data_IF_938360249462
#
_entry.id   IF_938360249462
#
_cell.length_a   1.000
_cell.length_b   1.000
_cell.length_c   1.000
_cell.angle_alpha   90.00
_cell.angle_beta   90.00
_cell.angle_gamma   90.00
#
_symmetry.space_group_name_H-M   'P 1'
#
loop_
_entity.id
_entity.type
_entity.pdbx_description
1 polymer ?
#
# COMPACT_ATOMS: atom_id res chain seq x y z
N UNK A 1 2.78 20.32 -1.16
CA UNK A 1 3.39 19.49 -0.69
C UNK A 1 3.31 18.48 -2.34
N UNK A 2 4.19 18.21 -2.06
CA UNK A 2 4.99 17.07 -3.30
C UNK A 2 4.95 15.70 -3.24
N UNK A 3 4.33 14.98 -3.88
CA UNK A 3 4.32 13.47 -3.42
C UNK A 3 4.86 12.54 -4.64
N UNK A 4 6.59 12.07 -4.40
CA UNK A 4 6.74 11.18 -5.09
C UNK A 4 6.25 9.96 -5.34
N UNK A 5 5.60 9.34 -6.81
CA UNK A 5 4.90 8.41 -6.82
C UNK A 5 5.79 7.51 -6.88
N UNK A 6 6.49 6.15 -6.30
CA UNK A 6 7.79 5.06 -6.93
C UNK A 6 6.60 4.11 -7.68
N UNK A 7 6.24 4.14 -8.82
CA UNK A 7 5.47 2.86 -9.18
C UNK A 7 6.34 1.79 -9.73
N UNK A 8 5.85 0.72 -9.09
CA UNK A 8 6.63 -0.62 -8.84
C UNK A 8 6.23 -1.69 -9.57
N UNK A 9 4.94 -1.57 -10.33
CA UNK A 9 4.28 -2.28 -11.35
C UNK A 9 3.32 -1.64 -12.31
N UNK A 10 2.87 -2.02 -13.37
CA UNK A 10 1.98 -1.54 -14.51
C UNK A 10 0.61 -2.49 -14.69
N UNK A 11 -0.57 -1.38 -14.15
CA UNK A 11 -1.86 -1.99 -15.18
C UNK A 11 -2.00 -2.74 -15.69
N UNK A 12 -2.82 -4.36 -16.00
CA UNK A 12 -3.07 -4.51 -17.32
C UNK A 12 -3.20 -3.95 -18.51
N UNK A 13 -2.58 -4.06 -19.75
CA UNK A 13 -3.56 -2.92 -21.01
C UNK A 13 -4.43 -2.98 -21.35
N UNK A 14 -5.36 -4.25 -20.71
CA UNK A 14 -6.81 -4.25 -20.83
C UNK A 14 -7.92 -3.41 -20.35
N UNK A 15 -6.91 -2.95 -18.80
CA UNK A 15 -7.46 -2.62 -17.54
C UNK A 15 -7.11 -0.51 -17.52
N UNK A 16 -6.63 -0.30 -18.32
CA UNK A 16 -6.18 1.04 -18.07
C UNK A 16 -6.74 2.10 -19.03
N UNK A 17 -7.83 1.71 -20.08
CA UNK A 17 -8.46 2.63 -20.18
C UNK A 17 -9.27 3.05 -19.45
N UNK A 18 -9.98 2.13 -18.32
CA UNK A 18 -11.14 2.10 -17.70
C UNK A 18 -10.70 2.73 -15.77
N UNK A 19 -9.33 2.27 -15.70
CA UNK A 19 -9.37 2.63 -14.36
C UNK A 19 -7.73 3.35 -14.04
N UNK A 20 -7.19 3.50 -15.60
CA UNK A 20 -5.80 4.51 -15.40
C UNK A 20 -4.65 3.74 -14.96
N UNK A 21 -3.60 4.25 -14.45
CA UNK A 21 -2.05 3.91 -14.00
C UNK A 21 -2.10 3.47 -12.62
N UNK A 22 -1.33 3.13 -11.54
CA UNK A 22 -1.45 2.78 -9.95
C UNK A 22 -0.97 4.41 -9.96
N UNK A 23 -0.40 5.56 -10.52
CA UNK A 23 0.02 6.51 -10.04
C UNK A 23 -1.23 7.41 -10.55
N UNK A 24 -2.26 7.21 -11.51
CA UNK A 24 -3.65 8.19 -11.63
C UNK A 24 -4.61 7.47 -10.52
N UNK A 25 -4.43 6.26 -10.14
CA UNK A 25 -5.50 5.48 -8.79
C UNK A 25 -5.28 6.16 -7.63
N UNK A 26 -3.69 6.50 -7.15
CA UNK A 26 -2.98 7.24 -5.83
C UNK A 26 -3.41 9.13 -5.82
N UNK A 27 -3.33 9.37 -7.09
CA UNK A 27 -3.56 10.98 -7.03
C UNK A 27 -4.98 10.75 -6.93
N UNK A 28 -6.26 10.44 -8.17
CA UNK A 28 -7.20 10.31 -7.76
C UNK A 28 -8.21 10.29 -6.32
N UNK A 29 -7.15 9.23 -5.63
CA UNK A 29 -7.59 8.81 -3.70
C UNK A 29 -7.45 10.34 -3.25
N UNK A 30 -5.85 10.72 -3.17
CA UNK A 30 -5.52 11.67 -2.63
C UNK A 30 -6.27 13.14 -2.85
N UNK A 31 -6.73 13.09 -4.03
CA UNK A 31 -7.07 14.55 -4.42
C UNK A 31 -8.57 14.94 -4.03
N UNK A 32 -9.03 13.33 -3.31
CA UNK A 32 -10.52 13.64 -2.79
C UNK A 32 -10.19 14.30 -1.51
N UNK A 33 -9.15 14.61 -0.61
CA UNK A 33 -9.08 14.96 -0.10
C UNK A 33 -8.30 16.16 0.44
N UNK A 34 -7.31 16.38 -0.74
CA UNK A 34 -6.02 17.73 -0.66
C UNK A 34 -5.82 17.79 -1.82
N UNK A 35 -6.75 18.90 -2.60
CA UNK A 35 -6.36 18.87 -4.19
C UNK A 35 -5.18 19.52 -4.54
N UNK A 36 -4.51 20.60 -3.90
CA UNK A 36 -3.38 20.96 -3.88
C UNK A 36 -2.24 20.31 -3.98
N UNK A 37 -2.52 18.97 -3.57
CA UNK A 37 -0.60 18.44 -3.47
C UNK A 37 -0.26 18.01 -4.81
N UNK A 38 0.72 18.28 -5.45
CA UNK A 38 1.56 18.04 -6.71
C UNK A 38 2.51 16.39 -6.80
N UNK A 39 2.44 16.15 -7.86
CA UNK A 39 2.69 14.67 -7.81
C UNK A 39 3.63 14.66 -8.85
N UNK A 40 4.89 13.60 -8.62
CA UNK A 40 5.88 13.57 -9.53
C UNK A 40 6.20 11.97 -9.28
N UNK A 41 5.87 11.71 -10.77
CA UNK A 41 6.29 9.77 -10.87
C UNK A 41 7.11 9.28 -11.41
N UNK A 42 7.88 8.06 -10.78
CA UNK A 42 8.92 7.83 -11.21
C UNK A 42 8.75 5.82 -11.05
N UNK A 43 8.89 5.33 -12.95
CA UNK A 43 9.19 3.95 -13.30
C UNK A 43 10.01 3.30 -12.14
N UNK A 44 10.32 2.74 -11.29
CA UNK A 44 11.28 2.34 -10.67
C UNK A 44 11.87 0.91 -11.08
N UNK A 45 11.33 0.41 -11.84
CA UNK A 45 10.91 -0.98 -12.47
C UNK A 45 11.98 -0.36 -13.16
N UNK A 46 11.93 0.65 -14.33
CA UNK A 46 12.68 0.60 -15.02
C UNK A 46 13.79 1.56 -14.56
N UNK A 47 14.31 1.80 -13.29
CA UNK A 47 15.40 2.17 -12.71
C UNK A 47 15.21 3.61 -13.44
N UNK A 48 13.94 4.63 -13.14
CA UNK A 48 13.54 6.31 -13.26
C UNK A 48 13.44 6.13 -11.50
N UNK A 49 14.18 7.20 -10.96
CA UNK A 49 14.15 7.76 -9.79
C UNK A 49 14.29 8.76 -9.92
N UNK A 50 14.02 9.85 -8.33
CA UNK A 50 14.45 11.61 -8.11
C UNK A 50 15.68 11.56 -8.42
N UNK A 51 16.37 12.47 -9.12
CA UNK A 51 17.84 12.75 -9.07
C UNK A 51 18.10 13.20 -7.42
N UNK A 52 17.36 14.08 -6.88
CA UNK A 52 17.85 13.81 -5.31
C UNK A 52 16.41 13.32 -4.88
N UNK A 53 16.68 13.17 -3.40
CA UNK A 53 15.32 12.93 -2.27
C UNK A 53 15.01 14.11 -2.03
N UNK A 54 15.29 14.93 -2.12
CA UNK A 54 14.93 16.41 -1.62
C UNK A 54 13.40 17.01 -2.83
N UNK A 55 13.76 16.61 -4.05
CA UNK A 55 12.90 16.47 -4.48
C UNK A 55 11.46 16.58 -4.37
N UNK A 56 10.68 15.53 -3.57
CA UNK A 56 9.66 15.52 -3.14
C UNK A 56 9.72 15.92 -1.62
N UNK A 57 8.26 16.02 -1.09
CA UNK A 57 7.96 16.29 0.40
C UNK A 57 7.94 15.30 0.97
N UNK A 58 7.41 14.16 0.31
CA UNK A 58 7.09 12.68 0.39
C UNK A 58 7.09 12.08 -0.54
N UNK A 59 7.00 10.15 -0.68
CA UNK A 59 7.47 9.79 -1.22
C UNK A 59 5.69 8.24 -0.79
N UNK A 60 5.62 7.71 -2.07
CA UNK A 60 4.49 6.47 -1.56
C UNK A 60 4.98 5.49 -2.73
N UNK A 61 5.00 4.50 -2.43
CA UNK A 61 5.68 3.14 -3.43
C UNK A 61 4.01 2.23 -3.50
N UNK A 62 3.92 1.96 -4.35
CA UNK A 62 2.53 1.39 -5.33
C UNK A 62 2.49 -0.40 -4.72
N UNK A 63 1.87 -0.95 -5.48
CA UNK A 63 1.33 -2.38 -4.95
C UNK A 63 1.93 -2.53 -6.55
N UNK A 64 2.82 -4.00 -6.26
CA UNK A 64 3.12 -4.84 -7.56
C UNK A 64 2.40 -5.99 -7.42
N UNK A 65 2.97 -7.13 -8.58
CA UNK A 65 2.67 -8.34 -8.61
C UNK A 65 3.81 -9.19 -8.56
N UNK A 66 4.95 -8.47 -8.22
CA UNK A 66 6.47 -8.58 -7.49
C UNK A 66 6.22 -9.62 -5.68
N UNK A 67 7.27 -9.82 -5.63
CA UNK A 67 6.87 -10.97 -4.68
C UNK A 67 8.83 -9.99 -3.91
N UNK A 68 8.82 -9.70 -2.90
CA UNK A 68 9.71 -8.61 -2.36
C UNK A 68 11.06 -9.23 -1.72
N UNK A 69 10.71 -10.65 -2.33
CA UNK A 69 11.80 -11.75 -1.90
C UNK A 69 12.34 -12.35 -3.01
N UNK A 70 11.64 -11.54 -4.26
CA UNK A 70 12.42 -12.29 -5.82
C UNK A 70 13.78 -11.45 -6.16
N UNK A 71 14.50 -11.79 -7.10
CA UNK A 71 15.83 -11.46 -7.38
C UNK A 71 15.76 -10.23 -8.39
N UNK A 72 15.00 -9.61 -8.57
CA UNK A 72 15.01 -8.78 -10.03
C UNK A 72 15.77 -7.44 -9.08
N UNK A 73 17.31 -6.63 -9.83
CA UNK A 73 17.54 -6.03 -9.61
C UNK A 73 17.11 -4.50 -9.10
N UNK A 74 16.03 -4.33 -9.67
CA UNK A 74 15.29 -2.93 -8.74
C UNK A 74 14.75 -3.12 -7.78
N UNK A 75 14.78 -4.29 -6.64
CA UNK A 75 14.36 -4.60 -5.64
C UNK A 75 15.34 -4.04 -4.96
N UNK A 76 16.56 -4.30 -5.35
CA UNK A 76 17.87 -3.72 -4.41
C UNK A 76 18.26 -2.36 -4.30
N UNK A 77 17.76 -1.91 -6.04
CA UNK A 77 18.05 -0.20 -5.56
C UNK A 77 16.67 0.31 -4.91
N UNK A 78 15.25 -0.04 -5.30
CA UNK A 78 14.38 0.78 -4.55
C UNK A 78 14.58 0.46 -2.83
N UNK A 79 14.96 -1.20 -2.05
CA UNK A 79 15.60 -1.32 -1.14
C UNK A 79 16.30 -0.01 -0.42
N UNK A 80 17.43 0.15 -1.34
CA UNK A 80 18.52 1.46 -0.58
C UNK A 80 17.64 2.45 -0.68
N UNK A 81 17.10 2.85 -1.49
CA UNK A 81 15.97 4.26 -1.54
C UNK A 81 15.38 4.58 -0.53
N UNK A 82 14.59 3.18 -0.10
CA UNK A 82 13.90 3.50 1.16
C UNK A 82 14.75 3.72 1.93
N UNK A 83 15.85 2.90 2.78
CA UNK A 83 16.59 2.86 3.74
C UNK A 83 17.05 4.28 3.66
N UNK A 84 17.56 4.99 2.83
CA UNK A 84 17.89 6.79 2.64
C UNK A 84 16.90 7.32 2.84
N UNK A 85 15.36 7.33 2.18
CA UNK A 85 14.79 8.43 2.57
C UNK A 85 14.46 8.22 4.27
N UNK A 86 14.36 6.81 4.77
CA UNK A 86 13.97 6.25 6.20
C UNK A 86 15.31 6.99 6.89
N UNK A 87 16.39 7.03 6.46
CA UNK A 87 17.17 7.90 7.35
C UNK A 87 17.64 9.08 7.66
N UNK A 88 16.78 9.96 6.35
CA UNK A 88 16.89 11.06 6.40
C UNK A 88 16.08 12.36 7.21
N UNK A 89 15.11 11.13 7.76
CA UNK A 89 13.79 11.13 8.29
C UNK A 89 13.11 12.51 8.89
N UNK A 90 13.55 13.41 7.47
CA UNK A 90 12.70 14.45 7.48
C UNK A 90 11.16 14.70 6.06
N UNK A 91 11.87 13.05 5.51
CA UNK A 91 10.68 12.96 4.81
C UNK A 91 9.84 11.88 4.88
N UNK A 92 8.56 11.77 4.51
CA UNK A 92 7.67 10.62 4.70
C UNK A 92 7.72 10.07 4.23
N UNK A 93 7.25 8.58 4.29
CA UNK A 93 6.86 7.65 3.18
C UNK A 93 5.48 6.42 3.74
N UNK A 94 4.73 6.68 2.32
CA UNK A 94 3.81 5.55 2.56
C UNK A 94 3.69 4.39 1.51
N UNK A 95 3.68 3.51 1.98
CA UNK A 95 3.79 2.02 1.33
C UNK A 95 2.20 1.03 0.86
N UNK A 96 1.61 0.72 0.12
CA UNK A 96 0.54 0.04 -0.43
C UNK A 96 1.09 -1.20 -0.93
N UNK A 97 0.51 -2.39 -0.11
CA UNK A 97 0.73 -3.39 -0.38
C UNK A 97 1.76 -4.49 -0.89
N UNK A 98 2.40 -4.42 -2.03
CA UNK A 98 3.83 -4.04 -2.10
C UNK A 98 4.85 -3.40 -1.58
N UNK A 99 4.53 -2.05 -1.55
CA UNK A 99 4.99 -0.95 -0.64
C UNK A 99 5.35 -1.16 0.85
N UNK A 100 4.30 -1.23 1.29
CA UNK A 100 4.02 -1.69 2.68
C UNK A 100 5.12 -3.24 2.75
N UNK A 101 4.86 -3.81 2.25
CA UNK A 101 5.95 -5.25 2.58
C UNK A 101 7.57 -4.90 2.17
N UNK A 102 7.61 -4.33 1.37
CA UNK A 102 9.76 -3.94 0.76
C UNK A 102 9.70 -2.72 2.04
N UNK A 103 8.79 -2.14 1.95
CA UNK A 103 9.44 -0.91 3.22
C UNK A 103 9.85 -1.61 4.26
N UNK A 104 8.60 -2.81 5.34
CA UNK A 104 8.93 -3.47 6.56
C UNK A 104 10.00 -4.66 6.13
N UNK A 105 10.25 -5.00 4.95
CA UNK A 105 11.46 -5.92 4.86
C UNK A 105 13.08 -5.07 4.90
N UNK A 106 12.73 -4.01 4.08
CA UNK A 106 13.97 -2.87 3.90
C UNK A 106 14.62 -2.46 5.16
N UNK A 107 13.34 -2.37 6.14
CA UNK A 107 14.04 -1.77 7.51
C UNK A 107 14.17 -2.98 8.35
N UNK A 108 14.40 -3.94 8.00
CA UNK A 108 14.56 -5.67 8.62
C UNK A 108 13.73 -6.35 9.30
N UNK A 109 12.49 -5.73 8.35
CA UNK A 109 11.45 -7.51 8.86
C UNK A 109 11.25 -8.35 7.98
N UNK A 110 10.32 -9.12 8.12
CA UNK A 110 10.51 -10.20 7.32
C UNK A 110 9.11 -9.99 6.67
N UNK A 111 8.76 -10.48 5.92
CA UNK A 111 8.05 -11.13 4.62
C UNK A 111 7.68 -12.21 3.91
N UNK A 112 6.62 -13.06 3.94
CA UNK A 112 7.04 -14.35 3.58
C UNK A 112 5.33 -14.12 2.87
N UNK A 113 5.66 -15.50 1.91
CA UNK A 113 4.45 -16.11 1.26
C UNK A 113 3.41 -16.84 2.80
N UNK A 114 1.96 -15.90 2.76
CA UNK A 114 1.50 -16.51 3.87
C UNK A 114 0.93 -18.13 3.81
N UNK A 115 0.85 -19.18 4.70
CA UNK A 115 0.24 -20.12 4.58
C UNK A 115 -1.16 -20.23 4.79
N UNK A 116 -1.78 -19.06 5.06
CA UNK A 116 -3.70 -19.04 4.74
C UNK A 116 -4.13 -18.89 3.25
N UNK A 117 -3.00 -18.72 2.23
CA UNK A 117 -3.49 -18.56 1.38
C UNK A 117 -3.67 -17.13 1.04
N UNK A 118 -4.66 -16.93 0.35
CA UNK A 118 -4.74 -15.46 -0.62
C UNK A 118 -5.97 -14.68 0.23
N UNK A 119 -5.83 -13.65 0.78
CA UNK A 119 -6.30 -12.23 0.64
C UNK A 119 -6.85 -11.44 -0.05
N UNK A 120 -8.32 -11.83 -0.25
CA UNK A 120 -9.00 -11.05 -1.42
C UNK A 120 -10.36 -10.24 -1.46
N UNK A 121 -10.79 -9.45 -1.81
CA UNK A 121 -11.99 -8.30 -1.70
C UNK A 121 -11.74 -7.32 -0.81
N UNK A 122 -13.24 -7.45 0.01
CA UNK A 122 -12.87 -6.58 1.25
C UNK A 122 -12.74 -7.03 2.71
N UNK A 123 -11.70 -6.58 2.92
CA UNK A 123 -11.00 -6.86 4.25
C UNK A 123 -11.32 -5.54 5.44
N UNK A 124 -12.09 -6.22 6.27
CA UNK A 124 -11.89 -5.31 7.48
C UNK A 124 -10.88 -5.56 8.51
N UNK A 125 -10.10 -4.48 9.11
CA UNK A 125 -8.62 -4.57 9.90
C UNK A 125 -9.39 -4.03 11.39
N UNK A 126 -9.48 -4.15 12.55
CA UNK A 126 -9.32 -3.54 13.48
C UNK A 126 -8.32 -2.80 13.99
N UNK A 127 -8.59 -1.25 14.55
CA UNK A 127 -7.58 -0.60 15.07
C UNK A 127 -7.02 -1.17 16.45
N UNK A 128 -6.18 -1.40 16.69
CA UNK A 128 -4.75 -1.75 18.02
C UNK A 128 -4.67 -0.82 18.54
N UNK A 129 -4.47 0.42 17.58
CA UNK A 129 -3.38 1.55 18.24
C UNK A 129 -4.25 2.66 17.67
N UNK A 130 -4.53 3.96 18.39
CA UNK A 130 -4.86 5.43 17.46
C UNK A 130 -3.22 5.90 17.64
N UNK A 131 -3.38 7.11 16.75
CA UNK A 131 -1.89 7.71 16.33
C UNK A 131 -2.75 9.22 16.27
N UNK A 132 -2.02 10.23 16.33
CA UNK A 132 -2.85 11.43 16.71
C UNK A 132 -3.63 11.90 15.00
N UNK A 133 -3.00 11.64 14.01
CA UNK A 133 -3.40 11.85 12.42
C UNK A 133 -4.34 11.21 12.10
N UNK A 134 -4.46 9.81 12.77
CA UNK A 134 -6.26 9.24 12.65
C UNK A 134 -7.13 10.15 12.92
N UNK A 135 -7.60 11.14 12.65
CA UNK A 135 -8.99 11.58 12.63
C UNK A 135 -9.61 11.80 11.35
N UNK A 136 -11.30 11.13 11.00
CA UNK A 136 -11.69 10.56 12.49
C UNK A 136 -11.33 9.81 13.10
N UNK A 137 -11.44 9.25 14.29
CA UNK A 137 -11.29 7.98 14.82
C UNK A 137 -12.48 6.98 14.42
N UNK A 138 -11.87 5.73 14.44
CA UNK A 138 -12.51 4.92 14.10
C UNK A 138 -11.36 3.25 14.84
N UNK A 139 -12.90 2.65 14.80
CA UNK A 139 -12.25 1.08 15.65
C UNK A 139 -11.99 0.13 14.91
N UNK A 140 -12.69 0.07 13.72
CA UNK A 140 -11.79 -0.70 12.53
C UNK A 140 -12.44 0.05 10.73
N UNK A 141 -11.88 -0.33 9.80
CA UNK A 141 -11.98 -0.08 8.51
C UNK A 141 -11.72 -1.52 7.60
N UNK A 142 -12.63 -1.13 6.43
CA UNK A 142 -12.63 -1.76 5.19
C UNK A 142 -11.51 -1.37 4.31
N UNK A 143 -10.68 -2.18 3.66
CA UNK A 143 -10.08 -1.97 2.38
C UNK A 143 -10.25 -2.88 1.47
N UNK A 144 -9.94 -2.97 0.15
CA UNK A 144 -9.54 -3.76 -0.86
C UNK A 144 -8.46 -4.12 -0.61
N UNK A 145 -8.39 -5.87 -0.64
CA UNK A 145 -7.18 -6.42 -0.51
C UNK A 145 -7.26 -7.64 -1.99
N UNK A 146 -5.89 -7.58 -2.34
CA UNK A 146 -5.75 -8.79 -3.45
C UNK A 146 -4.23 -9.27 -2.56
N UNK A 147 -3.69 -10.13 -1.96
CA UNK A 147 -2.11 -10.28 -1.33
C UNK A 147 -2.22 -12.00 -1.10
N UNK A 148 -1.08 -12.77 -1.10
CA UNK A 148 -0.31 -13.98 -0.61
C UNK A 148 0.27 -13.27 0.39
N UNK A 149 1.16 -12.74 -0.06
CA UNK A 149 2.24 -12.07 0.66
C UNK A 149 2.13 -11.58 1.88
N UNK A 150 2.54 -11.40 2.73
CA UNK A 150 2.40 -11.06 4.09
C UNK A 150 3.31 -10.25 5.32
N UNK A 151 3.49 -9.55 5.67
CA UNK A 151 4.25 -8.92 6.63
C UNK A 151 4.22 -10.10 8.07
N UNK A 152 5.50 -10.70 8.38
CA UNK A 152 5.30 -11.81 9.73
C UNK A 152 6.02 -11.56 10.81
N UNK A 153 7.19 -10.52 10.60
CA UNK A 153 7.80 -10.28 11.58
C UNK A 153 8.75 -8.52 11.53
N UNK A 154 7.68 -7.86 12.11
CA UNK A 154 8.23 -6.33 12.67
C UNK A 154 9.44 -6.07 12.92
N UNK A 155 9.63 -5.16 12.18
CA UNK A 155 11.39 -4.47 12.34
C UNK A 155 11.20 -3.71 13.85
N UNK A 156 12.85 -4.01 14.60
CA UNK A 156 12.42 -3.67 16.15
C UNK A 156 11.55 -2.25 16.65
N UNK A 157 11.51 -1.45 15.54
CA UNK A 157 11.04 0.31 16.10
C UNK A 157 9.32 0.40 15.07
N UNK A 158 9.26 -0.90 14.38
CA UNK A 158 7.58 -0.70 13.87
C UNK A 158 6.85 -1.30 15.04
N UNK A 159 5.38 -0.20 14.62
CA UNK A 159 4.55 -0.10 15.47
C UNK A 159 3.42 -1.37 14.81
N UNK A 160 2.18 -1.92 14.96
CA UNK A 160 1.36 -2.33 14.63
C UNK A 160 -0.10 -1.44 14.69
N UNK A 161 -0.69 -1.18 14.31
CA UNK A 161 -1.81 0.17 14.25
C UNK A 161 -2.87 -0.24 13.90
N UNK A 162 -3.32 -1.27 12.90
CA UNK A 162 -4.86 -1.89 12.70
C UNK A 162 -4.22 -3.30 12.31
N UNK A 163 -5.07 -4.44 12.35
CA UNK A 163 -4.94 -5.30 11.73
C UNK A 163 -6.23 -6.72 11.49
N UNK A 164 -5.89 -7.49 11.33
CA UNK A 164 -7.35 -9.41 11.98
C UNK A 164 -6.27 -9.90 12.00
N UNK A 165 -7.31 -11.38 12.17
CA UNK A 165 -6.75 -12.99 12.31
C UNK A 165 -6.04 -13.14 11.02
N UNK A 166 -6.12 -12.78 9.62
CA UNK A 166 -6.02 -13.39 8.43
C UNK A 166 -4.31 -12.63 8.48
N UNK A 167 -4.20 -11.92 8.75
CA UNK A 167 -3.25 -10.31 8.59
C UNK A 167 -3.30 -9.50 9.36
N UNK A 168 -2.02 -9.74 10.62
CA UNK A 168 -2.32 -9.14 11.87
C UNK A 168 -1.24 -7.95 11.56
N UNK A 169 -0.53 -7.46 10.81
CA UNK A 169 0.17 -5.86 10.56
C UNK A 169 -0.21 -5.33 9.31
N UNK A 170 -1.92 -5.37 8.80
CA UNK A 170 -2.78 -4.32 7.63
C UNK A 170 -2.00 -2.94 7.67
N UNK A 171 -2.22 -2.62 9.01
CA UNK A 171 -1.35 -0.87 9.10
C UNK A 171 -0.25 -1.24 10.06
N UNK A 172 1.01 -0.87 9.27
CA UNK A 172 2.19 -0.04 10.40
C UNK A 172 2.73 0.81 10.47
N UNK A 173 3.29 1.46 11.06
CA UNK A 173 4.23 3.01 11.64
C UNK A 173 5.35 2.91 11.73
N UNK A 174 6.74 3.68 11.76
CA UNK A 174 7.53 3.70 12.00
C UNK A 174 7.55 5.35 12.67
N UNK A 175 8.11 5.19 13.85
CA UNK A 175 8.37 6.71 14.50
C UNK A 175 8.07 8.11 13.76
N UNK A 176 6.87 8.11 13.02
CA UNK A 176 6.13 9.76 12.71
C UNK A 176 6.14 9.84 10.90
N UNK A 177 7.39 8.50 10.88
CA UNK A 177 7.79 9.25 9.17
C UNK A 177 7.52 8.20 8.37
N UNK A 178 6.91 6.97 8.40
CA UNK A 178 6.77 5.81 7.38
C UNK A 178 5.02 5.51 7.89
N UNK A 179 4.31 4.92 7.17
CA UNK A 179 2.76 4.73 6.79
C UNK A 179 2.74 3.77 5.97
N UNK A 180 2.44 2.33 6.41
CA UNK A 180 2.25 1.44 5.45
C UNK A 180 1.18 0.53 5.64
N UNK A 181 0.35 0.30 4.46
CA UNK A 181 -0.90 -0.25 4.28
C UNK A 181 -0.71 -1.82 3.97
N UNK A 182 -1.31 -2.59 3.74
CA UNK A 182 -1.60 -4.13 3.62
C UNK A 182 -2.63 -4.32 2.23
N UNK A 183 -3.50 -3.17 2.41
CA UNK A 183 -4.57 -2.85 1.43
C UNK A 183 -4.46 -2.05 0.98
N UNK A 184 -5.64 -1.78 -0.32
CA UNK A 184 -5.46 -0.85 -1.23
C UNK A 184 -6.64 0.22 -1.38
N UNK A 185 -6.38 1.57 -0.26
CA UNK A 185 -7.49 3.03 -0.31
C UNK A 185 -7.48 3.10 -1.73
N UNK A 186 -6.56 3.32 -2.54
CA UNK A 186 -6.53 3.66 -4.09
C UNK A 186 -7.56 3.15 -4.51
N UNK A 187 -8.06 1.56 -4.71
CA UNK A 187 -8.33 1.06 -5.73
C UNK A 187 -10.10 0.74 -5.15
N UNK A 188 -10.33 1.17 -6.51
CA UNK A 188 -12.08 1.16 -6.79
C UNK A 188 -12.91 -0.56 -6.72
N UNK A 189 -13.88 -0.86 -5.95
CA UNK A 189 -14.18 -2.49 -5.66
C UNK A 189 -14.47 -3.03 -7.51
N UNK A 190 -14.33 -2.03 -8.08
CA UNK A 190 -14.45 -2.46 -9.51
C UNK A 190 -13.09 -2.70 -10.13
N UNK A 191 -12.54 -2.34 -10.12
CA UNK A 191 -10.90 -2.63 -10.26
C UNK A 191 -10.37 -4.01 -9.34
N UNK A 192 -10.40 -3.91 -8.06
CA UNK A 192 -10.06 -4.92 -7.35
C UNK A 192 -10.94 -6.75 -7.94
N UNK A 193 -12.42 -6.34 -8.37
CA UNK A 193 -13.23 -7.42 -9.00
C UNK A 193 -12.18 -8.00 -10.15
N UNK A 194 -12.18 -7.03 -11.19
CA UNK A 194 -11.32 -7.37 -12.43
C UNK A 194 -9.59 -8.25 -12.23
N UNK A 195 -9.43 -7.89 -11.26
CA UNK A 195 -8.13 -8.25 -10.75
C UNK A 195 -8.26 -9.99 -10.05
N UNK A 196 -9.30 -9.82 -9.23
CA UNK A 196 -9.74 -11.08 -8.83
C UNK A 196 -9.86 -12.39 -9.80
N UNK A 197 -10.81 -11.44 -10.88
CA UNK A 197 -11.12 -12.44 -11.89
C UNK A 197 -10.34 -13.17 -13.20
N UNK A 198 -9.10 -12.16 -12.79
CA UNK A 198 -7.32 -12.49 -13.46
C UNK A 198 -6.89 -13.57 -12.83
N UNK A 199 -7.23 -13.72 -11.63
CA UNK A 199 -6.52 -14.76 -10.44
C UNK A 199 -7.23 -15.79 -10.37
N UNK A 200 -8.33 -15.87 -10.62
CA UNK A 200 -9.75 -16.99 -10.50
C UNK A 200 -9.01 -18.01 -10.27
N UNK A 201 -8.28 -18.80 -11.68
CA UNK A 201 -7.77 -20.59 -11.52
C UNK A 201 -6.42 -20.68 -10.67
N UNK A 202 -5.86 -19.61 -10.01
CA UNK A 202 -5.09 -19.70 -8.58
C UNK A 202 -5.47 -19.46 -7.58
N UNK A 203 -7.02 -19.43 -7.12
CA UNK A 203 -7.89 -19.20 -5.95
C UNK A 203 -8.43 -20.29 -6.17
N UNK A 204 -8.31 -21.21 -4.45
CA UNK A 204 -9.43 -21.62 -4.26
C UNK A 204 -10.84 -21.27 -4.24
N UNK A 205 -12.13 -21.81 -4.94
CA UNK A 205 -13.12 -21.24 -5.28
C UNK A 205 -14.25 -20.92 -4.31
N UNK A 206 -13.69 -21.33 -2.97
CA UNK A 206 -14.53 -20.53 -1.68
C UNK A 206 -13.84 -19.34 -1.20
N UNK A 207 -12.63 -19.15 -1.18
CA UNK A 207 -11.99 -17.83 -0.91
C UNK A 207 -12.49 -16.54 -1.93
N UNK A 208 -12.49 -17.17 -3.81
CA UNK A 208 -12.79 -16.49 -4.96
C UNK A 208 -14.39 -15.80 -4.77
N UNK A 209 -15.22 -16.87 -4.18
CA UNK A 209 -16.62 -16.57 -4.30
C UNK A 209 -16.86 -15.70 -2.84
N UNK A 210 -16.27 -16.04 -1.84
CA UNK A 210 -16.57 -15.18 -0.66
C UNK A 210 -15.81 -13.30 -0.76
N UNK A 211 -14.74 -13.76 -1.47
CA UNK A 211 -13.96 -11.79 -1.94
C UNK A 211 -14.98 -11.29 -2.52
N UNK A 212 -15.34 -12.09 -3.38
CA UNK A 212 -16.35 -11.88 -4.51
C UNK A 212 -17.67 -10.86 -3.54
N UNK A 213 -18.39 -11.39 -3.04
CA UNK A 213 -19.62 -11.07 -1.95
C UNK A 213 -19.07 -10.13 -1.10
N UNK A 214 -17.85 -9.88 -0.51
CA UNK A 214 -17.41 -8.52 0.65
C UNK A 214 -17.53 -7.51 -0.44
N UNK A 215 -17.15 -7.96 -1.73
CA UNK A 215 -17.38 -6.37 -2.55
C UNK A 215 -18.77 -5.76 -2.45
N UNK A 216 -19.79 -6.27 -2.21
CA UNK A 216 -21.15 -5.48 -1.74
C UNK A 216 -20.85 -4.23 -1.24
N UNK A 217 -20.30 -4.53 -0.32
CA UNK A 217 -19.89 -3.30 1.17
C UNK A 217 -19.12 -2.37 0.16
N UNK A 218 -18.80 -1.37 0.95
CA UNK A 218 -18.22 0.28 0.94
C UNK A 218 -16.90 -0.05 1.35
N UNK A 219 -16.02 0.04 0.80
CA UNK A 219 -14.21 0.33 1.47
C UNK A 219 -14.52 1.76 1.91
N UNK A 220 -13.83 1.89 3.00
CA UNK A 220 -13.52 3.04 4.21
C UNK A 220 -12.26 3.64 3.50
N UNK A 221 -12.29 4.41 1.59
CA UNK A 221 -11.12 5.18 1.37
C UNK A 221 -11.13 6.10 1.67
N UNK A 222 -12.20 7.03 1.31
CA UNK A 222 -11.90 7.83 2.32
C UNK A 222 -11.53 8.15 3.43
N UNK A 223 -11.89 7.54 4.52
CA UNK A 223 -11.24 7.98 6.17
C UNK A 223 -9.95 7.22 6.37
N UNK A 224 -9.42 6.73 5.09
CA UNK A 224 -7.78 6.18 5.33
C UNK A 224 -7.28 7.37 4.32
N UNK A 225 -7.99 7.98 3.14
CA UNK A 225 -7.45 9.11 2.72
C UNK A 225 -7.28 10.25 3.57
N UNK A 226 -7.84 11.02 4.64
CA UNK A 226 -7.82 11.80 5.46
C UNK A 226 -6.48 11.52 6.92
N UNK A 227 -6.80 10.08 6.75
CA UNK A 227 -5.72 9.73 7.78
C UNK A 227 -4.45 10.22 7.26
N UNK A 228 -3.84 9.18 5.82
CA UNK A 228 -2.92 9.61 5.41
C UNK A 228 -2.71 11.08 5.21
N UNK A 229 -3.36 11.96 4.42
CA UNK A 229 -3.34 13.69 4.15
C UNK A 229 -2.86 13.86 5.72
N UNK A 230 -3.64 13.70 6.59
CA UNK A 230 -3.17 14.21 8.60
C UNK A 230 -1.72 14.05 8.18
N UNK A 231 -1.40 12.54 8.40
CA UNK A 231 -0.14 11.99 8.75
C UNK A 231 1.33 12.71 8.01
N UNK A 232 0.76 13.13 6.49
CA UNK A 232 1.58 13.75 5.30
C UNK A 232 1.85 15.28 5.94
N UNK A 233 1.10 15.92 6.96
CA UNK A 233 0.91 16.97 6.96
C UNK A 233 1.87 17.17 9.16
N UNK A 234 1.15 16.48 9.37
CA UNK A 234 2.38 16.94 10.75
C UNK A 234 3.76 16.86 10.54
#
# INVERSE_FOLDING_TARGET
MRIGILETDQVPKDLIEDFGTYADMVEAWLRQERREFLFSRYDVVQEIYPQDISECDAYLITGSRASVYDHDPWLCTLSQFIRDIYMQSTKKLIGICFGHQLIVQSLGGVVYKSPKGWGVGLAQSEVYKTEPWMIPLAKSFKLPVIHQDQVIELPKDATAIAGNPFCPYSVVTYGGSVLTFQGHPEHKKTYTQALMLRRKDVMEETVFSAGLRSLDDDPDAQLVAKWVVNFLEE
#
